data_IF_248679585924
#
_entry.id   IF_248679585924
#
_cell.length_a   1.000
_cell.length_b   1.000
_cell.length_c   1.000
_cell.angle_alpha   90.00
_cell.angle_beta   90.00
_cell.angle_gamma   90.00
#
_symmetry.space_group_name_H-M   'P 1'
#
loop_
_entity.id
_entity.type
_entity.pdbx_description
1 polymer ?
#
# COMPACT_ATOMS: atom_id res chain seq x y z
N UNK A 1 13.09 -58.79 55.73
CA UNK A 1 12.12 -57.58 55.84
C UNK A 1 12.83 -56.04 55.42
N UNK A 2 12.19 -55.21 54.64
CA UNK A 2 12.56 -54.40 53.81
C UNK A 2 13.87 -53.42 54.04
N UNK A 3 14.22 -53.02 52.19
CA UNK A 3 15.21 -52.03 52.00
C UNK A 3 14.61 -50.70 52.09
N UNK A 4 15.85 -50.00 52.54
CA UNK A 4 15.41 -48.66 52.74
C UNK A 4 16.40 -47.72 51.43
N UNK A 5 15.72 -46.94 50.47
CA UNK A 5 16.10 -45.20 50.32
C UNK A 5 17.00 -45.12 49.21
N UNK A 6 16.84 -44.59 47.95
CA UNK A 6 17.03 -43.31 47.59
C UNK A 6 16.53 -43.40 46.05
N UNK A 7 15.44 -42.47 45.47
CA UNK A 7 15.92 -41.31 44.86
C UNK A 7 16.39 -40.82 43.80
N UNK A 8 15.62 -40.06 43.37
CA UNK A 8 15.16 -39.58 41.55
C UNK A 8 14.90 -39.77 40.29
N UNK A 9 13.11 -39.44 39.93
CA UNK A 9 12.93 -38.62 39.90
C UNK A 9 13.73 -37.48 38.67
N UNK A 10 13.35 -37.59 37.63
CA UNK A 10 13.29 -36.71 35.97
C UNK A 10 11.98 -37.56 35.18
N UNK A 11 10.88 -37.41 36.13
CA UNK A 11 9.85 -37.28 34.56
C UNK A 11 10.03 -35.80 33.14
N UNK A 12 10.16 -36.23 31.90
CA UNK A 12 10.31 -35.18 31.19
C UNK A 12 9.10 -34.49 30.98
N UNK A 13 8.78 -33.87 30.84
CA UNK A 13 7.45 -33.29 30.40
C UNK A 13 7.88 -31.96 29.41
N UNK A 14 7.86 -33.41 28.53
CA UNK A 14 8.12 -32.46 26.96
C UNK A 14 6.27 -31.69 26.90
N UNK A 15 6.02 -30.66 27.21
CA UNK A 15 4.72 -29.79 26.73
C UNK A 15 4.61 -29.79 24.85
N UNK A 16 4.24 -29.38 24.46
CA UNK A 16 3.82 -29.21 22.93
C UNK A 16 3.47 -27.88 23.40
N UNK A 17 4.56 -27.37 23.11
CA UNK A 17 4.49 -25.54 22.81
C UNK A 17 3.25 -25.75 21.61
N UNK A 18 1.72 -24.95 21.95
CA UNK A 18 1.03 -24.67 21.16
C UNK A 18 2.02 -23.59 20.12
N UNK A 19 2.23 -23.62 19.11
CA UNK A 19 2.49 -22.92 18.00
C UNK A 19 1.01 -21.99 17.71
N UNK A 20 0.54 -21.17 18.34
CA UNK A 20 -0.53 -19.78 17.60
C UNK A 20 0.47 -19.44 16.54
N UNK A 21 0.29 -20.18 15.07
CA UNK A 21 0.37 -19.55 14.10
C UNK A 21 -0.91 -18.45 13.81
N UNK A 22 -0.67 -17.72 14.18
CA UNK A 22 -2.15 -16.63 13.94
C UNK A 22 -2.02 -16.02 12.90
N UNK A 23 -2.46 -16.94 12.10
CA UNK A 23 -3.01 -16.83 11.01
C UNK A 23 -4.18 -15.69 10.39
N UNK A 24 -3.92 -14.43 10.71
CA UNK A 24 -4.86 -13.60 11.01
C UNK A 24 -4.03 -12.58 9.61
N UNK A 25 -3.58 -12.43 8.75
CA UNK A 25 -3.56 -11.54 7.54
C UNK A 25 -4.98 -11.21 6.82
N UNK A 26 -6.00 -11.55 6.88
CA UNK A 26 -7.14 -12.03 5.99
C UNK A 26 -7.68 -10.45 5.69
N UNK A 27 -6.92 -9.41 6.14
CA UNK A 27 -7.31 -8.05 5.87
C UNK A 27 -6.34 -7.73 4.59
N UNK A 28 -5.15 -7.56 4.98
CA UNK A 28 -4.25 -7.01 4.03
C UNK A 28 -2.86 -7.74 3.16
N UNK A 29 -2.20 -6.99 2.39
CA UNK A 29 -1.30 -7.68 1.39
C UNK A 29 -0.08 -6.72 1.55
N UNK A 30 0.49 -7.50 1.01
CA UNK A 30 2.05 -6.53 1.41
C UNK A 30 1.96 -5.96 -0.60
N UNK A 31 2.30 -4.40 -0.37
CA UNK A 31 2.13 -4.02 -1.91
C UNK A 31 3.35 -3.10 -1.97
N UNK A 32 4.17 -2.50 -2.65
CA UNK A 32 4.62 -1.22 -3.37
C UNK A 32 3.40 -0.23 -3.40
N UNK A 33 4.16 1.15 -3.04
CA UNK A 33 3.08 2.68 -3.60
C UNK A 33 3.41 3.12 -4.60
N UNK A 34 3.08 3.59 -5.11
CA UNK A 34 2.78 4.47 -6.08
C UNK A 34 1.93 6.02 -6.72
N UNK A 35 2.28 7.22 -6.45
CA UNK A 35 0.89 8.09 -6.44
C UNK A 35 1.20 8.25 -8.31
N UNK A 36 -0.01 8.37 -8.83
CA UNK A 36 -0.19 8.97 -10.35
C UNK A 36 -1.14 10.28 -10.50
N UNK A 37 -0.74 11.42 -10.62
CA UNK A 37 -1.00 12.53 -11.00
C UNK A 37 -1.82 12.79 -12.34
N UNK A 38 -3.40 12.94 -12.16
CA UNK A 38 -4.07 13.48 -13.59
C UNK A 38 -4.54 15.00 -13.41
N UNK A 39 -3.93 15.63 -12.14
CA UNK A 39 -3.90 16.96 -12.08
C UNK A 39 -3.27 17.93 -12.50
N UNK A 40 -2.58 19.07 -12.76
CA UNK A 40 -1.98 19.88 -12.26
C UNK A 40 -1.43 20.69 -11.11
N UNK A 41 -1.59 19.77 -10.23
CA UNK A 41 -1.50 20.34 -8.59
C UNK A 41 -0.38 19.44 -8.55
N UNK A 42 0.99 20.07 -8.03
CA UNK A 42 2.10 19.41 -7.95
C UNK A 42 1.63 18.72 -6.31
N UNK A 43 2.16 17.59 -6.23
CA UNK A 43 1.99 16.79 -4.79
C UNK A 43 3.49 16.14 -4.09
N UNK A 44 3.91 17.38 -3.32
CA UNK A 44 4.88 17.11 -3.03
C UNK A 44 5.14 16.24 -2.00
N UNK A 45 4.48 15.18 -1.10
CA UNK A 45 3.94 14.44 -0.71
C UNK A 45 2.46 13.58 -0.16
N UNK A 46 2.64 12.40 -0.30
CA UNK A 46 1.17 12.09 0.75
C UNK A 46 1.48 10.49 1.25
N UNK A 47 0.77 10.39 2.25
CA UNK A 47 0.54 9.16 3.21
C UNK A 47 -0.65 8.76 3.32
N UNK A 48 -0.57 7.34 3.12
CA UNK A 48 -1.79 6.54 3.50
C UNK A 48 -2.06 6.12 5.11
N UNK A 49 -3.32 6.13 5.52
CA UNK A 49 -3.46 5.82 7.08
C UNK A 49 -4.49 4.77 6.71
N UNK A 50 -4.65 4.17 7.99
CA UNK A 50 -5.65 3.53 8.44
C UNK A 50 -6.61 4.02 8.55
N UNK A 51 -8.19 3.43 8.68
CA UNK A 51 -9.42 3.46 8.58
C UNK A 51 -9.72 4.06 10.07
N UNK A 52 -8.72 4.12 10.87
CA UNK A 52 -8.63 4.77 12.09
C UNK A 52 -8.05 6.11 12.10
N UNK A 53 -7.22 6.56 11.42
CA UNK A 53 -6.90 7.44 10.77
C UNK A 53 -4.81 7.94 11.45
N UNK A 54 -4.86 6.15 11.52
CA UNK A 54 -2.99 6.06 12.43
C UNK A 54 -2.57 5.89 11.11
N UNK A 55 -1.02 6.12 11.05
CA UNK A 55 -0.11 6.24 9.71
C UNK A 55 0.65 4.71 9.60
N UNK A 56 0.09 4.69 8.82
CA UNK A 56 0.86 3.24 7.92
C UNK A 56 2.27 2.97 7.83
N UNK A 57 3.00 3.97 7.83
CA UNK A 57 4.14 4.43 7.00
C UNK A 57 4.77 4.59 6.41
N UNK A 58 3.24 4.40 5.25
CA UNK A 58 3.30 4.51 3.67
C UNK A 58 2.77 5.35 2.97
N UNK A 59 3.28 6.02 1.81
CA UNK A 59 2.92 6.92 1.00
C UNK A 59 3.74 7.15 -0.50
N UNK A 60 4.15 8.32 -0.75
CA UNK A 60 4.90 8.75 -1.76
C UNK A 60 5.18 10.31 -1.46
N UNK A 61 6.03 10.55 -2.63
CA UNK A 61 6.13 11.78 -2.84
C UNK A 61 6.82 12.37 -4.09
N UNK A 62 6.59 13.90 -4.10
CA UNK A 62 7.58 14.10 -5.50
C UNK A 62 5.96 13.65 -7.02
N UNK A 63 5.03 13.43 -6.31
CA UNK A 63 4.14 13.27 -7.71
C UNK A 63 3.65 14.39 -8.25
N UNK A 64 4.32 14.56 -9.90
CA UNK A 64 4.62 15.54 -10.67
C UNK A 64 3.15 16.01 -10.87
N UNK A 65 3.31 16.78 -11.65
CA UNK A 65 2.16 17.82 -12.13
C UNK A 65 1.68 16.63 -13.60
N UNK A 66 0.26 16.68 -13.94
CA UNK A 66 0.26 15.74 -15.86
C UNK A 66 0.96 16.26 -16.65
N UNK A 67 1.24 17.46 -16.57
CA UNK A 67 1.62 18.25 -17.76
C UNK A 67 3.74 17.93 -17.72
N UNK A 68 4.13 17.30 -16.11
CA UNK A 68 5.52 16.86 -16.26
C UNK A 68 5.98 15.27 -15.87
N UNK A 69 4.29 14.94 -16.19
CA UNK A 69 4.35 12.91 -16.39
C UNK A 69 3.84 12.70 -14.85
N UNK A 70 3.29 13.45 -14.02
CA UNK A 70 2.57 12.55 -13.64
C UNK A 70 2.85 11.64 -12.57
N UNK A 71 3.95 11.37 -12.00
CA UNK A 71 4.40 10.07 -11.68
C UNK A 71 5.15 10.59 -10.29
N UNK A 72 4.96 9.35 -8.92
CA UNK A 72 6.06 9.91 -8.24
C UNK A 72 6.93 8.84 -8.21
N UNK A 73 8.09 9.13 -7.41
CA UNK A 73 9.12 8.20 -6.88
C UNK A 73 8.39 6.57 -6.15
N UNK A 74 9.17 6.09 -6.76
CA UNK A 74 8.78 4.01 -5.93
C UNK A 74 8.81 4.73 -4.41
N UNK A 75 8.26 3.98 -3.67
CA UNK A 75 8.42 3.81 -2.27
C UNK A 75 8.05 2.16 -2.08
N UNK A 76 9.16 1.68 -1.42
CA UNK A 76 9.01 -0.21 -1.19
C UNK A 76 8.10 -0.56 0.36
N UNK A 77 7.74 -1.67 -0.42
CA UNK A 77 6.57 -2.16 0.15
C UNK A 77 6.17 -2.25 1.70
N UNK A 78 4.90 -2.36 1.85
CA UNK A 78 3.90 -2.10 3.44
C UNK A 78 3.06 -2.86 3.25
N UNK A 79 1.94 -3.08 4.47
CA UNK A 79 0.79 -4.07 4.32
C UNK A 79 -0.21 -3.01 4.02
N UNK A 80 -1.06 -2.92 2.68
CA UNK A 80 -1.86 -2.69 2.50
C UNK A 80 -3.58 -3.24 2.68
N UNK A 81 -4.57 -2.48 3.00
CA UNK A 81 -5.54 -3.33 2.98
C UNK A 81 -6.32 -3.80 1.63
N UNK A 82 -6.67 -5.16 1.52
CA UNK A 82 -7.49 -5.75 0.23
C UNK A 82 -8.29 -4.99 -0.01
N UNK A 83 -8.48 -5.24 -1.53
CA UNK A 83 -9.95 -4.39 -2.27
C UNK A 83 -10.68 -4.73 -1.40
N UNK A 84 -12.04 -3.79 -1.44
CA UNK A 84 -13.12 -3.50 -0.55
C UNK A 84 -12.76 -2.90 1.15
N UNK A 85 -11.85 -2.36 1.49
CA UNK A 85 -12.15 -1.81 2.58
C UNK A 85 -11.42 -0.96 2.05
N UNK A 86 -11.59 0.25 3.76
CA UNK A 86 -11.48 1.40 3.20
C UNK A 86 -9.88 2.11 3.82
N UNK A 87 -9.26 3.00 3.42
CA UNK A 87 -8.20 3.73 3.56
C UNK A 87 -7.95 5.20 3.21
N UNK A 88 -7.31 5.74 4.44
CA UNK A 88 -7.76 7.42 4.21
C UNK A 88 -6.19 7.97 3.55
N UNK A 89 -6.29 8.64 2.35
CA UNK A 89 -4.98 8.97 1.76
C UNK A 89 -4.84 10.65 2.63
N UNK A 90 -4.18 11.31 2.75
CA UNK A 90 -3.83 12.51 3.34
C UNK A 90 -2.11 13.05 2.18
N UNK A 91 -2.55 14.31 1.84
CA UNK A 91 -1.82 14.83 1.18
C UNK A 91 -1.51 16.22 1.11
N UNK A 92 -0.73 16.70 0.38
CA UNK A 92 -0.67 18.05 0.35
C UNK A 92 -0.26 18.50 -1.00
N UNK A 93 -0.28 19.86 -1.43
CA UNK A 93 -0.64 20.65 -2.69
C UNK A 93 -0.28 21.77 -2.23
N UNK A 94 0.92 22.22 -3.05
CA UNK A 94 1.61 23.52 -3.45
C UNK A 94 2.43 23.53 -4.42
N UNK A 95 3.66 25.08 -4.98
CA UNK A 95 4.01 25.36 -5.94
C UNK A 95 5.45 24.51 -5.43
N UNK A 96 6.45 24.45 -6.44
CA UNK A 96 7.45 23.89 -6.31
C UNK A 96 8.70 24.69 -5.51
N UNK A 97 8.22 26.34 -6.15
CA UNK A 97 8.78 27.64 -4.96
C UNK A 97 8.20 27.79 -4.32
N UNK A 98 7.32 27.31 -3.69
CA UNK A 98 6.23 28.10 -2.79
C UNK A 98 6.89 27.52 -0.79
N UNK A 99 6.90 28.43 0.09
CA UNK A 99 6.89 28.43 1.33
C UNK A 99 6.09 26.68 1.83
N UNK A 100 6.59 25.82 2.57
CA UNK A 100 5.73 24.77 3.23
C UNK A 100 4.41 25.48 4.10
N UNK A 101 4.78 26.68 4.51
CA UNK A 101 3.85 26.96 5.46
C UNK A 101 2.37 27.50 4.25
N UNK A 102 2.31 27.45 3.64
CA UNK A 102 1.34 27.56 2.63
C UNK A 102 0.62 26.83 1.68
N UNK A 103 1.27 25.20 2.05
CA UNK A 103 0.66 23.72 1.40
C UNK A 103 -0.19 23.73 1.95
N UNK A 104 -1.35 23.44 1.12
CA UNK A 104 -2.85 23.13 1.33
C UNK A 104 -2.83 21.50 1.60
N UNK A 105 -3.15 20.83 2.79
CA UNK A 105 -3.40 19.98 2.95
C UNK A 105 -4.72 19.18 3.13
N UNK A 106 -5.11 17.96 2.64
CA UNK A 106 -6.31 17.12 1.96
C UNK A 106 -6.27 16.17 2.75
N UNK A 107 -7.07 15.33 2.82
CA UNK A 107 -7.59 14.23 3.15
C UNK A 107 -8.73 13.47 2.69
N UNK A 108 -8.54 12.14 2.57
CA UNK A 108 -10.12 11.60 1.75
C UNK A 108 -9.95 9.97 1.87
N UNK A 109 -11.40 9.85 2.51
CA UNK A 109 -11.43 8.21 2.62
C UNK A 109 -11.78 7.85 1.76
N UNK A 110 -11.24 6.87 0.94
CA UNK A 110 -11.70 5.93 -0.24
C UNK A 110 -11.08 4.25 -0.08
N UNK A 111 -12.47 3.88 -0.66
CA UNK A 111 -12.54 2.20 -0.80
C UNK A 111 -11.10 1.98 -1.44
N UNK A 112 -10.56 0.68 -1.40
CA UNK A 112 -9.46 0.14 -2.32
C UNK A 112 -9.94 -0.63 -3.12
N UNK A 113 -9.97 -0.33 -4.56
CA UNK A 113 -10.65 -0.69 -5.58
C UNK A 113 -9.38 -2.28 -5.74
N UNK A 114 -9.85 -3.00 -6.87
CA UNK A 114 -8.98 -3.40 -7.98
C UNK A 114 -8.78 -4.80 -6.85
N UNK A 115 -7.29 -5.53 -7.01
CA UNK A 115 -7.22 -7.46 -7.19
C UNK A 115 -6.04 -6.89 -6.64
N UNK A 116 -5.88 -8.20 -5.60
CA UNK A 116 -4.81 -8.53 -4.90
C UNK A 116 -4.48 -9.94 -4.78
N UNK A 117 -2.84 -10.37 -4.46
CA UNK A 117 -2.76 -11.69 -4.57
C UNK A 117 -1.84 -11.97 -3.13
N UNK A 118 -2.02 -13.05 -2.92
CA UNK A 118 -1.04 -13.38 -1.86
C UNK A 118 0.47 -15.12 -2.57
N UNK A 119 -0.43 -15.16 -4.02
CA UNK A 119 0.91 -15.95 -4.78
C UNK A 119 2.25 -15.36 -4.66
N UNK A 120 3.34 -15.97 -4.22
CA UNK A 120 4.62 -15.22 -4.40
C UNK A 120 5.23 -14.80 -5.32
N UNK A 121 4.73 -15.12 -6.63
CA UNK A 121 4.73 -15.62 -7.68
C UNK A 121 3.86 -14.49 -8.71
N UNK A 122 3.94 -13.23 -7.91
CA UNK A 122 2.70 -11.88 -8.36
C UNK A 122 3.49 -10.62 -6.88
N UNK A 123 3.34 -9.83 -7.85
CA UNK A 123 3.32 -8.76 -7.04
C UNK A 123 2.37 -7.82 -7.29
N UNK A 124 2.09 -7.23 -5.86
CA UNK A 124 0.65 -6.04 -5.60
C UNK A 124 1.43 -4.81 -5.58
N UNK A 125 0.50 -3.61 -6.02
CA UNK A 125 1.34 -2.02 -6.52
C UNK A 125 -0.12 -1.54 -6.05
N UNK A 126 0.29 -1.05 -4.93
CA UNK A 126 -1.08 -0.11 -4.77
C UNK A 126 -0.63 1.16 -5.47
N UNK A 127 -1.62 1.54 -6.13
CA UNK A 127 -1.74 3.01 -7.20
C UNK A 127 -3.03 3.55 -6.36
N UNK A 128 -1.97 5.10 -6.00
CA UNK A 128 -3.08 6.19 -5.78
C UNK A 128 -3.36 7.30 -6.95
N UNK A 129 -4.58 7.79 -6.96
CA UNK A 129 -4.51 8.09 -8.43
C UNK A 129 -5.21 9.21 -7.84
N UNK A 130 -4.48 10.95 -8.06
CA UNK A 130 -4.76 12.86 -8.20
C UNK A 130 -5.51 12.79 -9.11
N UNK A 131 -6.67 13.36 -8.80
CA UNK A 131 -7.53 13.72 -9.81
C UNK A 131 -7.69 15.32 -9.59
N UNK A 132 -8.25 15.98 -10.75
CA UNK A 132 -8.66 17.94 -10.52
C UNK A 132 -9.48 17.80 -9.64
N UNK A 133 -9.78 18.93 -8.94
CA UNK A 133 -10.53 19.07 -7.86
C UNK A 133 -10.32 18.79 -6.41
N UNK A 134 -8.99 18.10 -5.88
CA UNK A 134 -8.31 16.90 -4.87
C UNK A 134 -9.26 15.76 -4.63
N UNK A 135 -9.58 15.68 -6.16
CA UNK A 135 -10.03 13.71 -5.74
C UNK A 135 -9.21 12.98 -5.82
N UNK A 136 -9.62 12.06 -4.90
CA UNK A 136 -7.93 10.76 -4.77
C UNK A 136 -8.94 9.41 -5.11
N UNK A 137 -7.79 8.59 -5.85
CA UNK A 137 -8.43 7.06 -5.90
C UNK A 137 -7.36 5.91 -5.28
N UNK A 138 -7.57 4.97 -4.84
CA UNK A 138 -6.78 4.16 -4.39
C UNK A 138 -7.22 2.70 -5.18
N UNK A 139 -6.16 1.92 -5.82
CA UNK A 139 -6.38 0.68 -6.63
C UNK A 139 -5.51 -0.22 -6.27
N UNK A 140 -5.26 -1.28 -5.89
CA UNK A 140 -4.64 -2.31 -5.65
C UNK A 140 -4.70 -3.18 -7.55
N UNK A 141 -2.98 -3.36 -7.91
CA UNK A 141 -3.07 -3.86 -9.37
C UNK A 141 -2.34 -4.71 -8.70
N UNK A 142 -2.30 -6.35 -9.12
CA UNK A 142 -2.08 -7.34 -9.19
C UNK A 142 -1.04 -7.75 -10.30
N UNK A 143 -0.28 -8.38 -10.28
CA UNK A 143 0.36 -8.32 -11.71
C UNK A 143 1.90 -9.46 -11.16
N UNK A 144 2.12 -10.51 -12.58
CA UNK A 144 2.38 -11.82 -12.42
C UNK A 144 4.19 -11.16 -12.84
N UNK A 145 4.97 -12.25 -12.00
CA UNK A 145 6.59 -11.55 -12.29
C UNK A 145 7.42 -12.37 -13.25
N UNK A 146 6.54 -13.94 -13.73
CA UNK A 146 6.90 -14.58 -14.70
C UNK A 146 7.85 -14.12 -16.13
N UNK A 147 8.45 -14.86 -17.01
CA UNK A 147 8.89 -14.24 -17.77
C UNK A 147 7.72 -14.20 -19.58
N UNK A 148 6.69 -14.85 -18.81
CA UNK A 148 5.22 -14.27 -19.90
C UNK A 148 4.53 -13.63 -19.60
N UNK A 149 4.78 -12.53 -18.57
CA UNK A 149 4.40 -11.54 -17.63
C UNK A 149 3.81 -11.18 -18.25
N UNK A 150 2.31 -10.34 -18.53
CA UNK A 150 1.91 -8.73 -19.54
C UNK A 150 1.72 -7.85 -18.28
N UNK A 151 2.18 -6.83 -18.47
CA UNK A 151 1.39 -5.89 -17.78
C UNK A 151 -0.24 -5.80 -17.33
N UNK A 152 -0.43 -5.44 -16.50
CA UNK A 152 -1.98 -5.42 -16.15
C UNK A 152 -2.60 -4.27 -16.76
N UNK A 153 -3.88 -4.22 -17.75
CA UNK A 153 -4.60 -3.45 -18.39
C UNK A 153 -4.81 -2.72 -17.79
N UNK A 154 -5.16 -2.36 -15.93
CA UNK A 154 -5.21 -1.55 -15.43
C UNK A 154 -4.19 -0.43 -15.13
N UNK A 155 -2.67 -0.70 -15.40
CA UNK A 155 -1.78 0.05 -14.98
C UNK A 155 -1.53 1.42 -16.21
N UNK A 156 -1.42 2.40 -15.56
CA UNK A 156 -2.02 3.37 -16.26
C UNK A 156 -0.62 3.62 -17.04
N UNK A 157 -1.28 4.22 -18.48
CA UNK A 157 -0.30 5.41 -19.53
C UNK A 157 0.94 5.69 -19.41
N UNK A 158 0.43 6.92 -18.13
CA UNK A 158 2.01 7.32 -17.21
C UNK A 158 2.93 6.60 -17.29
N UNK A 159 2.64 5.36 -16.87
CA UNK A 159 3.84 4.41 -16.53
C UNK A 159 4.77 3.94 -17.62
N UNK A 160 4.31 4.28 -18.84
CA UNK A 160 5.18 4.15 -20.02
C UNK A 160 5.32 4.93 -20.58
N UNK A 161 5.08 6.53 -19.96
CA UNK A 161 5.92 8.33 -20.52
C UNK A 161 4.86 8.67 -21.35
N UNK A 162 3.29 8.00 -21.32
CA UNK A 162 2.28 8.42 -22.23
C UNK A 162 1.47 9.18 -21.51
N UNK A 163 1.12 10.38 -21.71
CA UNK A 163 0.11 11.56 -20.85
C UNK A 163 -0.98 11.28 -21.54
N UNK A 164 -2.18 10.19 -21.36
CA UNK A 164 -3.39 9.95 -21.38
C UNK A 164 -4.06 10.03 -20.07
N UNK A 165 -4.90 11.22 -20.48
CA UNK A 165 -5.91 11.41 -19.19
C UNK A 165 -7.21 10.26 -18.90
N UNK A 166 -6.88 9.78 -17.30
CA UNK A 166 -7.86 9.08 -17.26
C UNK A 166 -9.16 9.72 -16.74
N UNK A 167 -10.20 9.22 -16.73
CA UNK A 167 -11.26 10.01 -15.74
C UNK A 167 -11.25 8.69 -14.20
N UNK A 168 -12.00 9.75 -13.51
CA UNK A 168 -12.17 8.79 -12.12
C UNK A 168 -13.41 7.73 -12.04
N UNK A 169 -12.61 6.09 -11.61
CA UNK A 169 -13.27 5.14 -11.97
C UNK A 169 -13.51 4.71 -13.29
N UNK A 170 -12.55 4.66 -14.11
CA UNK A 170 -12.14 3.67 -15.52
C UNK A 170 -11.34 2.45 -14.94
#
# INVERSE_FOLDING_TARGET
MRRIAFLLLCMGIVGPLCGCASTKSNGYVTASVYGVNYSEDYVPDFSILTESGEQTGMGGSRVQEFSEGGLSGEVCCAPIPKPGRTTTVSWRVGGHKEPEANWKHFRKTVVVRGEASNDPDKVNSLVVRFFPGHEVEAELICESTGPDARPSPRRDQLFYGRLVMRQMGD
#
